data_IF_298384391603
#
_entry.id   IF_298384391603
#
_cell.length_a   1.000
_cell.length_b   1.000
_cell.length_c   1.000
_cell.angle_alpha   90.00
_cell.angle_beta   90.00
_cell.angle_gamma   90.00
#
_symmetry.space_group_name_H-M   'P 1'
#
loop_
_entity.id
_entity.type
_entity.pdbx_description
1 polymer ?
#
# COMPACT_ATOMS: atom_id res chain seq x y z
N UNK A 1 35.82 -18.48 27.55
CA UNK A 1 35.26 -18.63 26.53
C UNK A 1 34.34 -17.86 26.22
N UNK A 2 34.32 -16.70 25.69
CA UNK A 2 32.92 -15.95 24.78
C UNK A 2 32.66 -17.04 23.96
N UNK A 3 30.88 -17.38 24.35
CA UNK A 3 30.55 -17.60 23.54
C UNK A 3 30.07 -16.91 22.19
N UNK A 4 30.33 -17.14 20.91
CA UNK A 4 30.15 -16.40 19.87
C UNK A 4 28.64 -16.59 20.01
N UNK A 5 27.73 -15.21 20.33
CA UNK A 5 26.64 -14.92 20.21
C UNK A 5 25.96 -15.04 18.26
N UNK A 6 24.90 -16.11 18.23
CA UNK A 6 24.54 -16.66 16.62
C UNK A 6 23.85 -15.43 16.84
N UNK A 7 24.20 -14.55 15.43
CA UNK A 7 23.14 -13.22 15.20
C UNK A 7 21.98 -13.91 14.35
N UNK A 8 20.94 -13.46 15.35
CA UNK A 8 19.65 -13.68 14.20
C UNK A 8 19.58 -12.83 13.14
N UNK A 9 19.07 -13.40 12.08
CA UNK A 9 18.69 -13.13 10.84
C UNK A 9 17.46 -12.84 10.77
N UNK A 10 17.00 -12.00 10.12
CA UNK A 10 15.42 -12.10 9.97
C UNK A 10 14.69 -10.95 8.49
N UNK A 11 13.97 -11.98 8.32
CA UNK A 11 13.81 -11.18 7.09
C UNK A 11 12.53 -9.52 6.89
N UNK A 12 12.89 -8.87 6.39
CA UNK A 12 12.09 -7.56 6.60
C UNK A 12 11.58 -7.12 5.00
N UNK A 13 10.21 -7.25 4.71
CA UNK A 13 9.29 -6.63 4.27
C UNK A 13 9.14 -5.59 4.09
N UNK A 14 9.51 -4.76 3.10
CA UNK A 14 8.08 -3.43 2.93
C UNK A 14 8.39 -2.76 1.33
N UNK A 15 7.29 -1.71 1.21
CA UNK A 15 7.67 -1.38 -0.25
C UNK A 15 8.54 -0.20 -0.50
N UNK A 16 8.89 0.05 -1.52
CA UNK A 16 9.96 1.30 -2.22
C UNK A 16 9.48 2.31 -2.03
N UNK A 17 8.29 2.72 -1.54
CA UNK A 17 7.59 4.29 -1.34
C UNK A 17 8.48 4.58 -0.50
N UNK A 18 8.38 6.31 -0.23
CA UNK A 18 9.46 7.34 0.59
C UNK A 18 8.85 7.19 2.09
N UNK A 19 7.53 6.93 2.10
CA UNK A 19 7.67 6.12 3.51
C UNK A 19 8.23 5.48 4.27
N UNK A 20 8.43 4.42 3.94
CA UNK A 20 8.44 2.92 4.14
C UNK A 20 10.56 2.71 3.78
N UNK A 21 10.35 3.73 2.79
CA UNK A 21 12.00 3.75 3.09
C UNK A 21 12.61 4.33 3.97
N UNK A 22 11.90 5.80 4.25
CA UNK A 22 12.29 6.48 5.59
C UNK A 22 12.40 5.66 6.93
N UNK A 23 11.41 5.11 7.15
CA UNK A 23 10.68 5.18 8.46
C UNK A 23 11.93 3.50 8.67
N UNK A 24 12.21 2.57 7.74
CA UNK A 24 12.95 1.58 8.30
C UNK A 24 14.59 1.89 7.71
N UNK A 25 14.85 2.91 7.07
CA UNK A 25 16.22 3.14 6.61
C UNK A 25 17.46 3.08 8.10
N UNK A 26 17.08 3.43 8.95
CA UNK A 26 18.22 3.75 10.13
C UNK A 26 18.43 1.71 10.48
N UNK A 27 17.68 1.29 10.31
CA UNK A 27 17.27 -0.37 10.75
C UNK A 27 18.24 -0.83 9.22
N UNK A 28 17.97 -0.73 8.19
CA UNK A 28 18.74 -1.38 7.71
C UNK A 28 20.09 -1.05 6.75
N UNK A 29 20.27 -0.01 7.12
CA UNK A 29 21.71 0.87 7.43
C UNK A 29 22.88 0.49 8.41
N UNK A 30 22.07 0.27 9.07
CA UNK A 30 22.53 -0.19 10.36
C UNK A 30 23.66 1.23 11.33
N UNK A 31 22.45 2.39 11.23
CA UNK A 31 22.35 3.19 11.88
C UNK A 31 21.96 3.45 13.04
N UNK A 32 21.82 2.37 13.60
CA UNK A 32 20.78 1.82 15.15
C UNK A 32 22.09 0.83 15.19
N UNK A 33 21.85 0.62 16.80
CA UNK A 33 21.88 -0.85 17.54
C UNK A 33 20.98 -1.66 17.40
N UNK A 34 21.39 -2.69 17.12
CA UNK A 34 19.87 -3.75 16.59
C UNK A 34 20.93 -5.06 17.69
N UNK A 35 21.53 -5.13 18.72
CA UNK A 35 22.08 -5.82 19.16
C UNK A 35 22.58 -7.41 18.57
N UNK A 36 21.69 -8.42 18.71
CA UNK A 36 21.63 -9.54 17.88
C UNK A 36 21.10 -9.91 16.44
N UNK A 37 20.10 -9.05 16.23
CA UNK A 37 19.48 -9.24 15.08
C UNK A 37 19.76 -8.46 13.87
N UNK A 38 19.73 -9.25 12.67
CA UNK A 38 20.29 -8.70 11.95
C UNK A 38 19.23 -8.37 10.85
N UNK A 39 19.11 -8.02 10.02
CA UNK A 39 17.74 -7.72 8.91
C UNK A 39 17.77 -7.78 7.75
N UNK A 40 17.50 -8.59 6.88
CA UNK A 40 17.53 -8.65 5.49
C UNK A 40 16.01 -8.32 4.60
N UNK A 41 16.42 -7.14 4.31
CA UNK A 41 15.39 -6.05 3.79
C UNK A 41 14.91 -6.62 1.95
N UNK A 42 13.20 -6.69 2.22
CA UNK A 42 12.69 -7.32 0.53
C UNK A 42 12.06 -6.36 0.28
N UNK A 43 11.96 -5.54 -0.64
CA UNK A 43 11.42 -4.58 -0.88
C UNK A 43 10.12 -5.10 -2.37
N UNK A 44 9.14 -5.29 -1.74
CA UNK A 44 7.73 -5.32 -2.93
C UNK A 44 6.69 -4.04 -2.51
N UNK A 45 5.96 -4.81 -4.08
CA UNK A 45 4.75 -3.78 -3.92
C UNK A 45 4.07 -3.97 -2.46
N UNK A 46 3.44 -3.37 -1.72
CA UNK A 46 2.59 -3.87 -0.68
C UNK A 46 1.21 -4.97 -0.71
N UNK A 47 0.77 -4.93 -2.06
CA UNK A 47 -0.32 -6.24 -2.53
C UNK A 47 0.43 -7.84 -2.29
N UNK A 48 1.87 -7.13 -2.92
CA UNK A 48 2.26 -8.98 -2.89
C UNK A 48 3.18 -9.26 -1.60
N UNK A 49 3.23 -8.09 -0.69
CA UNK A 49 3.83 -7.58 0.35
C UNK A 49 2.70 -8.46 1.73
N UNK A 50 1.31 -8.17 1.45
CA UNK A 50 0.07 -8.66 1.78
C UNK A 50 -0.33 -9.98 1.47
N UNK A 51 -0.58 -10.67 0.41
CA UNK A 51 -0.32 -11.92 -0.03
C UNK A 51 0.67 -12.48 0.43
N UNK A 52 1.97 -12.09 0.49
CA UNK A 52 2.84 -12.81 1.74
C UNK A 52 3.35 -13.12 2.98
N UNK A 53 2.24 -11.99 3.98
CA UNK A 53 1.98 -12.04 4.95
C UNK A 53 1.17 -13.19 5.16
N UNK A 54 -0.12 -13.20 4.21
CA UNK A 54 -1.27 -14.54 4.57
C UNK A 54 -0.47 -15.91 4.12
N UNK A 55 0.60 -15.81 3.74
CA UNK A 55 1.61 -16.99 3.58
C UNK A 55 1.89 -17.49 4.70
N UNK A 56 2.29 -16.72 5.64
CA UNK A 56 3.46 -16.73 6.10
C UNK A 56 5.06 -16.85 6.16
N UNK A 57 5.23 -15.59 4.63
CA UNK A 57 6.48 -15.77 4.22
C UNK A 57 7.61 -14.75 4.94
N UNK A 58 7.48 -14.00 5.55
CA UNK A 58 8.14 -13.23 6.31
C UNK A 58 8.46 -13.49 7.10
N UNK A 59 9.73 -12.58 8.43
CA UNK A 59 9.60 -12.90 9.90
C UNK A 59 8.76 -11.33 10.06
N UNK A 60 8.97 -10.38 9.48
CA UNK A 60 8.30 -9.12 9.56
C UNK A 60 7.76 -8.51 8.52
N UNK A 61 7.01 -7.68 8.17
CA UNK A 61 6.73 -7.08 6.98
C UNK A 61 5.38 -5.93 7.23
N UNK A 62 5.60 -4.91 6.46
CA UNK A 62 5.33 -3.76 6.00
C UNK A 62 3.71 -4.09 5.83
N UNK A 63 2.79 -4.27 5.94
CA UNK A 63 1.39 -4.58 5.55
C UNK A 63 0.14 -3.67 5.54
N UNK A 64 -0.81 -3.61 4.62
CA UNK A 64 -2.19 -2.50 4.52
C UNK A 64 -2.96 -2.91 5.81
N UNK A 65 -3.57 -2.13 6.63
CA UNK A 65 -4.59 -2.28 7.90
C UNK A 65 -5.47 -3.37 6.91
N UNK A 66 -6.01 -2.95 5.87
CA UNK A 66 -6.99 -4.41 4.92
C UNK A 66 -6.60 -5.57 5.54
N UNK A 67 -5.77 -5.84 5.30
CA UNK A 67 -5.05 -7.47 5.63
C UNK A 67 -5.14 -8.13 7.08
N UNK A 68 -4.86 -6.96 8.36
CA UNK A 68 -4.31 -7.58 9.12
C UNK A 68 -5.16 -8.35 9.86
N UNK A 69 -6.78 -8.73 10.02
CA UNK A 69 -7.86 -9.06 10.55
C UNK A 69 -7.52 -10.49 10.06
N UNK A 70 -6.90 -11.03 8.74
CA UNK A 70 -6.35 -12.27 8.07
C UNK A 70 -5.67 -12.96 8.74
N UNK A 71 -4.13 -12.35 8.93
CA UNK A 71 -2.88 -12.38 9.24
C UNK A 71 -2.33 -12.91 11.04
N UNK A 72 -3.77 -11.77 12.11
CA UNK A 72 -3.20 -11.86 13.14
C UNK A 72 -3.65 -13.33 13.67
N UNK A 73 -3.39 -14.74 13.02
CA UNK A 73 -3.32 -15.94 13.66
C UNK A 73 -1.87 -16.16 14.02
N UNK A 74 -0.80 -15.72 12.87
CA UNK A 74 0.16 -16.17 12.39
C UNK A 74 1.69 -15.00 12.98
N UNK A 75 0.68 -13.84 12.87
CA UNK A 75 1.34 -12.46 13.03
C UNK A 75 0.94 -11.79 14.43
N UNK A 76 1.98 -10.86 15.11
CA UNK A 76 1.71 -9.88 16.10
C UNK A 76 1.51 -8.35 15.33
N UNK A 77 0.90 -7.45 15.35
CA UNK A 77 1.42 -6.23 15.34
C UNK A 77 2.24 -5.29 16.35
N UNK A 78 3.42 -5.12 15.59
CA UNK A 78 4.38 -4.48 16.35
C UNK A 78 3.65 -2.70 16.88
N UNK A 79 4.30 -2.35 17.93
CA UNK A 79 3.64 -0.33 18.41
C UNK A 79 4.83 0.36 17.40
N UNK A 80 5.72 -0.11 16.24
CA UNK A 80 6.41 0.83 15.44
C UNK A 80 6.30 0.59 14.29
N UNK A 81 7.24 1.40 13.65
CA UNK A 81 6.62 0.68 11.65
C UNK A 81 5.42 1.44 10.76
N UNK A 82 4.47 1.82 11.75
CA UNK A 82 3.29 2.01 11.45
C UNK A 82 3.80 3.63 10.42
N UNK A 83 2.40 3.86 8.94
CA UNK A 83 2.37 4.94 8.80
C UNK A 83 1.03 5.88 9.03
N UNK A 84 1.00 6.47 9.33
CA UNK A 84 -0.45 7.32 9.96
C UNK A 84 -0.91 8.32 9.15
N UNK A 85 -1.58 8.72 8.29
CA UNK A 85 -2.06 9.92 7.44
C UNK A 85 -3.71 10.92 7.97
N UNK A 86 -2.94 11.73 8.00
CA UNK A 86 -4.41 12.26 8.44
C UNK A 86 -4.80 13.39 7.30
N UNK A 87 -6.02 13.65 6.84
CA UNK A 87 -6.54 14.27 5.97
C UNK A 87 -5.84 14.15 4.59
N UNK A 88 -4.82 13.18 4.44
CA UNK A 88 -4.31 12.28 3.15
C UNK A 88 -5.12 10.88 2.75
N UNK A 89 -6.17 10.76 2.58
CA UNK A 89 -6.36 9.77 2.33
C UNK A 89 -6.92 9.70 0.81
N UNK A 90 -7.33 8.79 0.45
CA UNK A 90 -7.09 8.07 -1.17
C UNK A 90 -7.88 8.99 -1.57
N UNK A 91 -7.43 9.51 -2.91
CA UNK A 91 -8.50 9.95 -4.23
C UNK A 91 -8.77 8.91 -5.55
N UNK A 92 -9.81 9.48 -5.46
CA UNK A 92 -10.40 8.95 -6.80
C UNK A 92 -9.81 10.20 -7.75
N UNK A 93 -9.52 9.27 -9.23
CA UNK A 93 -8.93 10.76 -9.99
C UNK A 93 -9.78 9.87 -11.30
N UNK A 94 -10.18 10.63 -12.20
CA UNK A 94 -10.05 10.19 -13.99
C UNK A 94 -9.64 11.39 -14.71
N UNK A 95 -9.91 11.07 -15.72
CA UNK A 95 -9.46 11.83 -17.05
C UNK A 95 -10.45 12.43 -17.50
N UNK A 96 -11.70 12.44 -17.36
CA UNK A 96 -12.98 13.04 -17.76
C UNK A 96 -13.36 14.10 -16.67
N UNK A 97 -14.15 14.96 -16.76
CA UNK A 97 -15.40 15.22 -15.75
C UNK A 97 -16.61 14.47 -15.70
N UNK A 98 -16.86 14.31 -14.39
CA UNK A 98 -17.82 13.29 -13.96
C UNK A 98 -19.27 14.20 -13.47
N UNK A 99 -20.31 14.12 -14.47
CA UNK A 99 -21.45 15.24 -14.05
C UNK A 99 -22.10 14.46 -12.23
N UNK A 100 -22.10 13.20 -12.23
CA UNK A 100 -22.76 12.96 -10.75
C UNK A 100 -21.93 11.89 -10.59
N UNK A 101 -21.97 11.93 -9.01
CA UNK A 101 -21.48 11.03 -8.29
C UNK A 101 -21.98 9.32 -8.41
N UNK A 102 -23.17 9.30 -8.81
CA UNK A 102 -23.93 8.05 -9.29
C UNK A 102 -23.60 7.44 -10.21
N UNK A 103 -22.45 8.27 -11.07
CA UNK A 103 -21.97 7.69 -11.96
C UNK A 103 -21.20 6.53 -11.86
N UNK A 104 -20.28 6.44 -10.71
CA UNK A 104 -18.83 6.00 -10.29
C UNK A 104 -19.86 4.99 -9.86
N UNK A 105 -20.60 4.40 -9.38
CA UNK A 105 -21.44 2.93 -9.50
C UNK A 105 -21.02 1.97 -10.67
N UNK A 106 -21.31 2.30 -11.77
CA UNK A 106 -20.91 2.06 -12.98
C UNK A 106 -19.74 2.09 -13.71
N UNK A 107 -18.97 3.03 -13.34
CA UNK A 107 -17.41 2.82 -13.76
C UNK A 107 -16.67 1.47 -13.19
N UNK A 108 -15.34 1.36 -14.60
CA UNK A 108 -14.47 0.52 -14.16
C UNK A 108 -13.60 1.17 -13.34
N UNK A 109 -12.93 0.78 -11.95
CA UNK A 109 -12.52 1.34 -11.07
C UNK A 109 -11.06 0.46 -11.01
N UNK A 110 -9.87 1.15 -11.34
CA UNK A 110 -8.46 0.57 -10.84
C UNK A 110 -8.43 0.98 -9.49
N UNK A 111 -7.76 -0.22 -8.68
CA UNK A 111 -7.78 -0.20 -7.26
C UNK A 111 -6.37 -0.65 -7.02
N UNK A 112 -5.41 0.05 -6.28
CA UNK A 112 -3.98 -0.57 -5.93
C UNK A 112 -4.20 -2.15 -4.93
N UNK A 113 -4.64 -2.94 -5.32
CA UNK A 113 -4.94 -4.79 -4.78
C UNK A 113 -6.05 -4.39 -3.87
N UNK A 114 -6.50 -6.13 -3.99
CA UNK A 114 -7.35 -6.00 -3.44
C UNK A 114 -7.88 -6.19 -2.07
N UNK A 115 -6.18 -6.28 -1.02
CA UNK A 115 -6.62 -6.39 0.31
C UNK A 115 -5.69 -5.35 0.85
N UNK A 116 -5.88 -3.50 0.30
CA UNK A 116 -5.51 -2.51 0.37
C UNK A 116 -6.71 -1.77 0.97
N UNK A 117 -5.66 -1.26 1.95
CA UNK A 117 -6.65 -0.10 2.48
C UNK A 117 -7.75 0.82 1.83
N UNK A 118 -6.86 1.37 0.78
CA UNK A 118 -7.65 1.68 -0.35
C UNK A 118 -8.55 1.47 -0.88
N UNK A 119 -8.95 -0.11 -1.11
CA UNK A 119 -9.83 -0.77 -1.48
C UNK A 119 -10.64 -0.69 -0.13
N UNK A 120 -10.64 -1.13 0.83
CA UNK A 120 -11.49 -0.79 2.26
C UNK A 120 -12.30 0.33 1.88
N UNK A 121 -11.75 1.57 1.61
CA UNK A 121 -12.20 2.63 2.31
C UNK A 121 -12.91 3.11 0.48
N UNK A 122 -12.69 2.98 0.02
CA UNK A 122 -12.96 3.06 -1.63
C UNK A 122 -14.42 2.41 -1.66
N UNK A 123 -14.53 0.93 -1.19
CA UNK A 123 -16.03 0.08 -1.20
C UNK A 123 -16.90 0.56 -0.18
N UNK A 124 -16.38 1.37 1.07
CA UNK A 124 -16.91 1.90 1.97
C UNK A 124 -18.17 3.27 1.20
N UNK A 125 -17.01 4.00 0.64
CA UNK A 125 -17.77 5.07 0.05
C UNK A 125 -18.23 4.91 -0.90
N UNK A 126 -17.99 3.81 -1.32
CA UNK A 126 -19.12 3.31 -2.73
C UNK A 126 -19.65 1.96 -2.86
N UNK A 127 -20.30 1.71 -2.11
CA UNK A 127 -20.24 0.12 -1.90
C UNK A 127 -21.27 -0.30 -2.89
N UNK A 128 -21.66 0.18 -3.87
CA UNK A 128 -22.38 -0.50 -5.28
C UNK A 128 -21.89 -0.35 -6.19
N UNK A 129 -19.78 0.34 -6.28
CA UNK A 129 -19.36 -0.03 -7.44
C UNK A 129 -18.60 -1.59 -7.66
N UNK A 130 -19.03 -2.37 -8.46
CA UNK A 130 -18.68 -3.45 -8.65
C UNK A 130 -17.69 -3.96 -9.59
N UNK A 131 -17.60 -3.24 -10.60
CA UNK A 131 -16.29 -3.03 -11.42
C UNK A 131 -15.21 -2.44 -10.82
N UNK A 132 -14.57 -3.52 -10.23
CA UNK A 132 -13.40 -3.30 -9.44
C UNK A 132 -12.48 -4.13 -10.75
N UNK A 133 -11.28 -3.31 -10.53
CA UNK A 133 -9.97 -3.96 -11.42
C UNK A 133 -8.42 -3.78 -10.67
N UNK A 134 -8.17 -4.73 -10.14
CA UNK A 134 -6.68 -4.95 -9.14
C UNK A 134 -5.90 -4.63 -10.07
N UNK A 135 -5.06 -4.05 -9.74
CA UNK A 135 -3.64 -3.60 -10.46
C UNK A 135 -2.68 -2.81 -9.50
N UNK A 136 -1.16 -2.71 -9.57
CA UNK A 136 -0.06 -2.83 -8.91
C UNK A 136 -0.20 -0.72 -8.96
N UNK A 137 0.23 -0.52 -7.78
CA UNK A 137 0.24 1.44 -7.32
C UNK A 137 0.60 2.05 -8.48
N UNK A 138 1.53 1.32 -9.03
CA UNK A 138 2.49 2.39 -10.05
C UNK A 138 1.18 2.40 -11.45
N UNK A 139 0.95 1.52 -11.79
CA UNK A 139 -0.16 1.46 -12.65
C UNK A 139 -1.72 1.70 -13.01
N UNK A 140 -1.92 2.58 -11.86
CA UNK A 140 -3.24 3.17 -11.83
C UNK A 140 -3.65 4.29 -12.65
N UNK A 141 -2.45 4.89 -12.61
CA UNK A 141 -2.63 6.87 -13.48
C UNK A 141 -2.41 6.60 -14.66
N UNK A 142 -1.95 4.97 -15.45
CA UNK A 142 -1.82 4.62 -16.73
C UNK A 142 -2.83 4.29 -17.19
N UNK A 143 -3.63 3.54 -16.37
CA UNK A 143 -4.77 2.62 -16.52
C UNK A 143 -5.89 4.03 -16.81
N UNK A 144 -5.69 4.61 -16.25
CA UNK A 144 -6.90 5.63 -16.37
C UNK A 144 -6.38 6.67 -17.59
N UNK A 145 -5.32 6.95 -18.10
CA UNK A 145 -5.06 7.54 -18.69
C UNK A 145 -5.39 7.06 -20.21
N UNK A 146 -4.70 5.70 -20.02
CA UNK A 146 -4.95 5.04 -21.47
C UNK A 146 -6.19 4.26 -21.34
N UNK A 147 -7.75 4.95 -20.51
CA UNK A 147 -8.93 4.41 -20.44
C UNK A 147 -9.23 3.10 -20.59
N UNK A 148 -8.13 2.16 -20.30
CA UNK A 148 -8.39 0.80 -19.63
C UNK A 148 -9.28 0.71 -18.35
N UNK A 149 -8.94 2.09 -17.48
CA UNK A 149 -10.17 2.07 -16.38
C UNK A 149 -11.15 3.68 -16.70
N UNK A 150 -12.08 3.67 -16.09
CA UNK A 150 -12.67 4.93 -16.11
C UNK A 150 -12.43 6.15 -15.49
N UNK A 151 -11.85 5.45 -14.10
CA UNK A 151 -11.62 5.79 -12.72
C UNK A 151 -10.25 5.16 -11.87
N UNK A 152 -9.40 5.54 -11.14
CA UNK A 152 -8.51 5.24 -10.55
C UNK A 152 -8.17 5.60 -8.82
N UNK A 153 -8.09 4.84 -8.08
CA UNK A 153 -7.88 5.17 -6.95
C UNK A 153 -6.22 5.03 -6.50
N UNK A 154 -5.97 6.66 -5.89
CA UNK A 154 -4.47 6.94 -6.05
C UNK A 154 -4.26 7.27 -4.43
N UNK A 155 -2.84 6.96 -4.12
CA UNK A 155 -2.68 7.41 -2.43
C UNK A 155 -1.20 8.05 -2.17
N UNK A 156 -0.65 8.26 -1.65
CA UNK A 156 0.74 8.72 -1.66
C UNK A 156 1.14 9.93 -1.89
N UNK A 157 2.61 10.09 -2.73
CA UNK A 157 2.84 10.86 -3.68
C UNK A 157 2.15 11.47 -4.90
N UNK A 158 1.54 10.87 -5.16
CA UNK A 158 0.22 10.85 -6.71
C UNK A 158 -0.37 11.28 -6.19
N UNK A 159 -0.94 11.76 -5.32
CA UNK A 159 -1.72 12.87 -4.67
C UNK A 159 -1.47 14.43 -5.03
N UNK A 160 -0.04 14.72 -5.30
CA UNK A 160 0.54 16.15 -5.05
C UNK A 160 1.14 15.92 -6.97
N UNK A 161 0.66 15.47 -7.80
CA UNK A 161 1.30 15.39 -8.96
C UNK A 161 0.50 14.40 -10.49
N UNK A 162 -0.63 13.87 -9.56
CA UNK A 162 -1.96 14.35 -10.71
C UNK A 162 -2.58 14.59 -12.22
N UNK A 163 -2.16 15.83 -11.21
CA UNK A 163 -2.70 17.12 -12.01
C UNK A 163 -1.77 17.63 -12.95
N UNK A 164 -0.48 17.49 -13.08
CA UNK A 164 0.27 17.29 -14.17
C UNK A 164 0.33 16.52 -15.11
N UNK A 165 -0.04 15.35 -14.81
CA UNK A 165 -0.51 14.30 -15.79
C UNK A 165 -2.16 14.56 -16.92
N UNK A 166 -2.55 15.37 -16.59
CA UNK A 166 -3.99 15.73 -16.97
C UNK A 166 -5.49 14.69 -16.37
N UNK A 167 -4.91 14.69 -15.27
CA UNK A 167 -5.94 13.62 -14.52
C UNK A 167 -6.82 14.88 -13.13
N UNK A 168 -7.85 14.34 -13.27
CA UNK A 168 -8.89 15.06 -12.46
C UNK A 168 -9.35 14.50 -11.46
N UNK A 169 -9.30 15.10 -9.98
CA UNK A 169 -9.75 14.95 -9.19
C UNK A 169 -11.35 14.62 -8.84
N UNK A 170 -11.64 13.51 -8.97
CA UNK A 170 -13.36 13.26 -9.07
C UNK A 170 -13.92 13.14 -7.27
N UNK A 171 -13.12 12.85 -6.36
CA UNK A 171 -13.73 12.90 -5.01
C UNK A 171 -12.08 12.55 -4.47
N UNK A 172 -12.05 13.06 -2.65
CA UNK A 172 -11.05 13.22 -1.60
C UNK A 172 -11.62 12.41 -0.01
#
# INVERSE_FOLDING_TARGET
VEKEKLAMKLTLGFSPCPNDTFIFDALINKKIDTGDLQFEAVLEDVQTLNEWAIQGRLDLTKISYGVLPLVLKDYILLNAGGALGKGVGPLLITKYEVRSTSDIDKMHIAIPGEDTTAHILFSLAFPRAKHKHFTVFSAIESSVLNQQADAGVIIHENRFTYQQKGLLKLMD
#
